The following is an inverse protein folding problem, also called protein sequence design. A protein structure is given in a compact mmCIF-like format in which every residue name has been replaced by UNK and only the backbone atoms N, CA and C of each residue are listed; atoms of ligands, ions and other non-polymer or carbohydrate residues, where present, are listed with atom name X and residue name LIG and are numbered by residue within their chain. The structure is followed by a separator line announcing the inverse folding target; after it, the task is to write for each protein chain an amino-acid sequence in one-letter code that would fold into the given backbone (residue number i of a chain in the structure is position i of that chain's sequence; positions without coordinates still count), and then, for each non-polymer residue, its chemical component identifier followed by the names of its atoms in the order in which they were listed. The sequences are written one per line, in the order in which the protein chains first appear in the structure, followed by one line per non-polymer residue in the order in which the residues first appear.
data_IF_742426839102
#
_entry.id   IF_742426839102
#
_cell.length_a   1.000
_cell.length_b   1.000
_cell.length_c   1.000
_cell.angle_alpha   90.00
_cell.angle_beta   90.00
_cell.angle_gamma   90.00
#
_symmetry.space_group_name_H-M   'P 1'
#
loop_
_entity.id
_entity.type
_entity.pdbx_description
1 polymer ?
#
# COMPACT_ATOMS: atom_id res chain seq x y z
N UNK A 1 17.98 -8.33 -2.79
CA UNK A 1 17.43 -7.71 -1.28
C UNK A 1 18.03 -6.58 -1.00
N UNK A 2 16.98 -5.41 -0.53
CA UNK A 2 17.08 -3.99 -0.62
C UNK A 2 16.88 -2.83 -1.21
N UNK A 3 16.99 -1.74 -1.28
CA UNK A 3 16.76 -0.66 -2.17
C UNK A 3 16.90 -0.82 -3.63
N UNK A 4 16.13 -0.47 -4.19
CA UNK A 4 16.79 -0.88 -6.12
C UNK A 4 16.13 0.58 -6.54
N UNK A 5 16.93 1.55 -6.99
CA UNK A 5 16.11 2.92 -8.44
C UNK A 5 16.54 2.36 -9.43
N UNK A 6 15.48 2.58 -10.34
CA UNK A 6 15.46 2.82 -11.90
C UNK A 6 16.49 3.05 -12.67
N UNK A 7 17.36 3.30 -13.67
CA UNK A 7 18.16 3.54 -14.21
C UNK A 7 17.76 4.61 -15.01
N UNK A 8 16.06 4.15 -15.53
CA UNK A 8 15.35 4.98 -16.55
C UNK A 8 13.73 4.79 -16.31
N UNK A 9 12.91 6.11 -16.02
CA UNK A 9 11.45 5.96 -16.05
C UNK A 9 10.90 6.10 -17.72
N UNK A 10 10.87 5.20 -18.22
CA UNK A 10 10.54 5.24 -19.71
C UNK A 10 8.95 5.20 -19.95
N UNK A 11 8.48 6.56 -20.29
CA UNK A 11 7.41 6.83 -20.95
C UNK A 11 6.82 5.41 -22.04
N UNK A 12 7.61 4.60 -22.80
CA UNK A 12 6.92 3.79 -23.55
C UNK A 12 7.96 2.78 -23.53
N UNK A 13 7.47 1.44 -23.20
CA UNK A 13 7.96 0.66 -23.21
C UNK A 13 8.14 -0.04 -24.75
N UNK A 14 9.76 -0.47 -25.06
CA UNK A 14 9.96 -1.31 -26.15
C UNK A 14 9.91 -2.83 -25.92
N UNK A 15 10.10 -3.40 -26.80
CA UNK A 15 10.43 -4.53 -27.20
C UNK A 15 11.92 -4.89 -26.54
N UNK A 16 12.58 -5.54 -26.46
CA UNK A 16 14.01 -6.03 -26.09
C UNK A 16 14.89 -5.61 -27.33
N UNK A 17 14.78 -5.33 -28.65
CA UNK A 17 15.11 -5.06 -29.95
C UNK A 17 15.05 -3.68 -30.24
N UNK A 18 13.97 -2.64 -29.10
CA UNK A 18 13.57 -1.45 -29.40
C UNK A 18 12.24 -1.00 -30.35
N UNK A 19 11.62 -2.07 -30.69
CA UNK A 19 10.51 -2.03 -31.99
C UNK A 19 8.97 -1.35 -30.54
N UNK A 20 8.47 -1.33 -31.37
CA UNK A 20 7.03 -0.94 -30.65
C UNK A 20 6.39 -2.68 -30.47
N UNK A 21 5.69 -3.06 -29.39
CA UNK A 21 4.84 -3.91 -28.93
C UNK A 21 4.25 -5.18 -29.86
N UNK A 22 3.78 -5.94 -30.48
CA UNK A 22 3.03 -6.38 -31.60
C UNK A 22 1.54 -6.38 -31.15
N UNK A 23 1.09 -5.34 -30.87
CA UNK A 23 -0.35 -5.00 -30.75
C UNK A 23 -1.55 -5.76 -31.84
N UNK A 24 -2.51 -6.22 -31.25
CA UNK A 24 -3.51 -6.50 -32.64
C UNK A 24 -4.28 -4.90 -33.10
N UNK A 25 -5.08 -5.49 -34.18
CA UNK A 25 -5.29 -4.03 -34.87
C UNK A 25 -6.36 -3.59 -33.84
N UNK A 26 -7.38 -3.83 -32.79
CA UNK A 26 -8.14 -3.34 -31.73
C UNK A 26 -7.31 -2.60 -30.41
N UNK A 27 -6.12 -3.46 -30.25
CA UNK A 27 -5.57 -2.88 -29.08
C UNK A 27 -4.78 -1.74 -30.16
N UNK A 28 -3.54 -1.75 -31.35
CA UNK A 28 -3.41 -0.23 -31.75
C UNK A 28 -3.96 0.94 -31.77
N UNK A 29 -5.13 0.51 -32.08
CA UNK A 29 -6.24 1.63 -32.92
C UNK A 29 -6.70 2.33 -31.06
N UNK A 30 -7.03 1.44 -29.65
CA UNK A 30 -6.80 1.82 -28.38
C UNK A 30 -5.72 2.91 -27.60
N UNK A 31 -4.43 2.13 -28.35
CA UNK A 31 -2.98 2.51 -28.02
C UNK A 31 -2.96 3.92 -28.89
N UNK A 32 -3.24 3.96 -30.02
CA UNK A 32 -3.00 5.27 -30.57
C UNK A 32 -3.71 6.64 -30.17
N UNK A 33 -5.24 6.27 -29.94
CA UNK A 33 -5.46 7.12 -29.05
C UNK A 33 -4.90 7.67 -27.70
N UNK A 34 -4.91 6.70 -27.01
CA UNK A 34 -4.07 7.34 -26.05
C UNK A 34 -2.58 7.88 -25.94
N UNK A 35 -1.79 7.54 -27.01
CA UNK A 35 -0.64 7.98 -26.95
C UNK A 35 -0.47 9.90 -28.29
N UNK A 36 -2.05 9.89 -28.26
CA UNK A 36 -2.40 10.85 -28.73
C UNK A 36 -2.83 12.05 -27.98
N UNK A 37 -3.10 11.68 -26.86
CA UNK A 37 -3.67 12.36 -26.05
C UNK A 37 -2.50 12.54 -24.87
N UNK A 38 -1.51 11.66 -24.43
CA UNK A 38 -0.36 11.59 -24.21
C UNK A 38 0.35 12.29 -24.57
N UNK A 39 0.80 12.72 -25.92
CA UNK A 39 1.14 13.96 -26.47
C UNK A 39 0.45 15.32 -26.61
N UNK A 40 -0.91 14.86 -26.22
CA UNK A 40 -1.32 16.91 -25.66
C UNK A 40 -1.39 17.02 -24.38
N UNK A 41 -1.03 16.21 -23.60
CA UNK A 41 -0.58 16.14 -22.16
C UNK A 41 -1.66 15.61 -21.25
N UNK A 42 -3.06 15.38 -22.17
CA UNK A 42 -3.89 14.31 -21.26
C UNK A 42 -3.76 13.14 -21.12
N UNK A 43 -3.59 12.36 -19.91
CA UNK A 43 -3.09 11.67 -19.34
C UNK A 43 -3.79 10.52 -18.66
N UNK A 44 -5.23 11.37 -18.90
CA UNK A 44 -6.37 10.49 -17.74
C UNK A 44 -6.61 9.37 -18.15
N UNK A 45 -6.55 8.84 -18.76
CA UNK A 45 -6.35 7.37 -18.99
C UNK A 45 -6.20 6.14 -18.18
N UNK A 46 -5.19 6.56 -17.71
CA UNK A 46 -3.76 6.66 -16.41
C UNK A 46 -4.38 6.09 -15.26
N UNK A 47 -4.46 5.69 -14.50
CA UNK A 47 -5.02 5.45 -13.22
C UNK A 47 -4.57 6.35 -12.50
N UNK A 48 -2.87 6.18 -12.34
CA UNK A 48 -1.99 7.21 -11.61
C UNK A 48 -2.22 8.23 -11.37
N UNK A 49 -2.34 8.80 -12.05
CA UNK A 49 -3.31 10.13 -12.32
C UNK A 49 -4.16 10.82 -11.31
N UNK A 50 -4.69 9.52 -10.77
CA UNK A 50 -5.69 9.99 -9.17
C UNK A 50 -5.07 9.45 -8.44
N UNK A 51 -4.07 9.08 -8.20
CA UNK A 51 -3.22 7.95 -7.36
C UNK A 51 -3.64 6.58 -7.49
N UNK A 52 -4.50 5.88 -8.28
CA UNK A 52 -5.37 4.48 -8.23
C UNK A 52 -4.35 3.76 -8.78
N UNK A 53 -4.84 2.35 -8.61
CA UNK A 53 -3.99 1.44 -8.95
C UNK A 53 -3.00 1.66 -10.04
N UNK A 54 -1.72 1.55 -10.04
CA UNK A 54 -0.92 1.31 -11.85
C UNK A 54 -0.99 0.53 -12.30
N UNK A 55 -1.24 -0.88 -12.03
CA UNK A 55 -0.72 -1.93 -12.92
C UNK A 55 0.45 -2.16 -12.89
N UNK A 56 0.87 -3.48 -13.44
CA UNK A 56 2.04 -4.07 -13.78
C UNK A 56 2.05 -4.22 -14.91
N UNK A 57 3.51 -3.98 -15.79
CA UNK A 57 4.67 -3.11 -14.99
C UNK A 57 4.75 -1.86 -14.79
N UNK A 58 4.02 -1.42 -14.87
CA UNK A 58 3.23 0.09 -14.18
C UNK A 58 4.36 1.01 -13.47
N UNK A 59 4.19 0.54 -12.23
CA UNK A 59 4.75 0.66 -11.35
C UNK A 59 6.40 0.56 -11.29
N UNK A 60 6.60 -0.61 -12.19
CA UNK A 60 8.14 -0.57 -12.43
C UNK A 60 8.51 0.66 -13.59
N UNK A 61 7.93 0.96 -14.32
CA UNK A 61 8.21 2.22 -15.04
C UNK A 61 8.29 3.75 -14.46
N UNK A 62 7.97 3.92 -13.40
CA UNK A 62 7.97 5.04 -12.39
C UNK A 62 9.11 5.23 -11.99
N UNK A 63 9.64 7.22 -11.59
CA UNK A 63 11.20 7.12 -11.37
C UNK A 63 11.06 6.94 -9.74
N UNK A 64 10.21 6.16 -8.97
CA UNK A 64 10.37 5.60 -7.62
C UNK A 64 11.68 4.82 -7.47
N UNK A 65 11.93 4.60 -5.55
CA UNK A 65 12.53 3.62 -5.74
C UNK A 65 11.63 2.46 -5.22
N UNK A 66 12.25 1.20 -4.92
CA UNK A 66 11.40 -0.14 -4.50
C UNK A 66 11.87 -0.92 -3.56
N UNK A 67 11.84 -1.19 -2.14
CA UNK A 67 12.82 -2.30 -2.02
C UNK A 67 12.27 -3.66 -2.14
N UNK A 68 12.94 -4.40 -1.93
CA UNK A 68 12.65 -6.05 -1.92
C UNK A 68 12.98 -6.83 -0.76
N UNK A 69 12.04 -7.41 0.04
CA UNK A 69 12.73 -7.62 1.33
C UNK A 69 11.77 -9.14 1.15
N UNK A 70 12.41 -9.98 1.85
CA UNK A 70 12.09 -11.86 2.25
C UNK A 70 11.93 -12.08 3.25
N UNK A 71 11.06 -13.00 3.50
CA UNK A 71 10.64 -13.69 5.33
C UNK A 71 9.90 -14.55 4.47
N UNK A 72 10.99 -15.90 5.20
CA UNK A 72 10.22 -17.43 4.82
C UNK A 72 9.82 -17.34 3.16
N UNK A 73 8.73 -17.89 2.72
CA UNK A 73 7.54 -17.64 1.69
C UNK A 73 7.36 -16.59 1.24
N UNK A 74 7.48 -15.28 1.80
CA UNK A 74 7.11 -14.11 0.92
C UNK A 74 8.14 -13.67 0.79
N UNK A 75 7.85 -13.08 -0.30
CA UNK A 75 8.77 -11.78 -0.91
C UNK A 75 8.14 -10.52 -1.56
N UNK A 76 8.35 -9.13 -0.91
CA UNK A 76 7.60 -8.17 -0.90
C UNK A 76 8.53 -6.98 -1.07
N UNK A 77 7.92 -6.19 -2.32
CA UNK A 77 8.34 -5.27 -3.53
C UNK A 77 7.63 -4.04 -2.62
N UNK A 78 8.20 -3.57 -2.01
CA UNK A 78 7.41 -2.14 -1.17
C UNK A 78 8.18 -0.76 -2.24
N UNK A 79 7.33 -0.20 -3.26
CA UNK A 79 7.50 1.13 -3.79
C UNK A 79 7.12 2.18 -3.10
N UNK A 80 8.02 3.21 -3.83
CA UNK A 80 8.12 4.61 -3.00
C UNK A 80 7.43 5.01 -3.49
N UNK A 81 6.44 5.07 -4.53
CA UNK A 81 4.93 5.78 -5.18
C UNK A 81 4.18 5.16 -4.22
N UNK A 82 3.43 6.21 -3.88
CA UNK A 82 2.03 6.51 -3.01
C UNK A 82 1.66 4.87 -1.90
N UNK A 83 2.76 4.37 -1.75
CA UNK A 83 2.89 3.04 -0.78
C UNK A 83 2.33 1.73 -1.25
N UNK A 84 2.14 1.82 -2.96
CA UNK A 84 1.82 0.41 -3.09
C UNK A 84 2.85 -0.53 -2.95
N UNK A 85 2.70 -1.91 -2.58
CA UNK A 85 3.41 -2.97 -2.58
C UNK A 85 2.56 -4.06 -2.81
N UNK A 86 3.43 -5.26 -3.53
CA UNK A 86 3.15 -6.24 -3.89
C UNK A 86 4.18 -7.32 -3.14
N UNK A 87 3.45 -8.42 -2.81
CA UNK A 87 3.43 -9.87 -1.92
C UNK A 87 3.85 -11.14 -2.79
N UNK A 88 5.33 -11.35 -3.16
CA UNK A 88 5.34 -12.36 -3.79
C UNK A 88 5.63 -13.72 -2.98
N UNK A 89 4.35 -15.12 -3.70
CA UNK A 89 4.53 -15.88 -2.90
C UNK A 89 5.17 -17.11 -3.42
N UNK A 90 6.29 -17.38 -2.68
CA UNK A 90 7.72 -18.47 -2.84
C UNK A 90 7.86 -19.70 -2.80
N UNK A 91 6.35 -20.41 -2.28
CA UNK A 91 5.91 -21.57 -2.27
C UNK A 91 5.80 -22.09 -3.74
N UNK A 92 5.82 -21.44 -4.65
CA UNK A 92 5.42 -22.03 -5.88
C UNK A 92 4.19 -22.52 -6.07
N UNK A 93 3.52 -22.68 -5.36
CA UNK A 93 2.00 -22.91 -5.44
C UNK A 93 0.97 -22.18 -6.07
N UNK A 94 0.90 -22.32 -7.56
CA UNK A 94 -0.04 -21.18 -7.86
C UNK A 94 -1.57 -21.42 -7.52
N UNK A 95 -2.31 -20.25 -7.49
CA UNK A 95 -3.65 -20.43 -7.07
C UNK A 95 -4.36 -19.78 -8.14
N UNK A 96 -5.81 -20.05 -8.40
CA UNK A 96 -6.17 -19.00 -9.40
C UNK A 96 -6.76 -17.71 -8.86
N UNK A 97 -6.54 -16.70 -9.60
CA UNK A 97 -6.84 -15.32 -8.69
C UNK A 97 -8.86 -15.42 -8.53
N UNK A 98 -9.08 -15.28 -7.58
CA UNK A 98 -10.33 -15.06 -7.19
C UNK A 98 -10.93 -13.71 -7.94
N UNK A 99 -10.67 -13.24 -7.89
CA UNK A 99 -10.99 -11.80 -8.92
C UNK A 99 -9.63 -11.19 -9.29
N UNK A 100 -9.82 -10.44 -10.86
CA UNK A 100 -8.35 -9.73 -10.90
C UNK A 100 -7.89 -8.05 -10.52
N UNK A 101 -6.67 -8.11 -10.19
CA UNK A 101 -6.44 -6.98 -9.06
C UNK A 101 -5.21 -6.12 -10.18
N UNK A 102 -4.89 -4.93 -9.62
CA UNK A 102 -3.53 -4.00 -9.96
C UNK A 102 -2.32 -4.19 -10.13
N UNK A 103 -1.94 -4.62 -8.96
CA UNK A 103 -0.67 -6.01 -8.94
C UNK A 103 -0.90 -7.42 -9.58
N UNK A 104 -2.15 -8.17 -9.20
CA UNK A 104 -2.13 -9.28 -9.50
C UNK A 104 -2.13 -10.76 -8.80
N UNK A 105 -1.78 -11.82 -8.72
CA UNK A 105 -1.30 -12.63 -8.05
C UNK A 105 -0.27 -13.16 -8.21
N UNK A 106 1.04 -12.52 -8.13
CA UNK A 106 2.35 -12.84 -8.33
C UNK A 106 3.03 -14.38 -7.40
N UNK A 107 3.26 -15.37 -8.39
CA UNK A 107 3.85 -16.46 -7.47
C UNK A 107 5.71 -16.95 -8.31
N UNK A 108 6.51 -16.83 -7.34
CA UNK A 108 8.15 -16.84 -7.48
C UNK A 108 8.57 -18.25 -7.35
N UNK A 109 9.45 -18.33 -7.94
CA UNK A 109 10.44 -19.45 -7.67
C UNK A 109 11.92 -19.64 -7.99
N UNK A 110 13.13 -19.74 -7.26
CA UNK A 110 14.49 -19.76 -8.07
C UNK A 110 14.74 -20.71 -8.99
N UNK A 111 15.22 -20.42 -9.91
CA UNK A 111 16.17 -20.93 -11.44
C UNK A 111 17.78 -20.65 -11.37
N UNK A 112 18.14 -21.44 -10.14
CA UNK A 112 19.77 -20.91 -10.53
C UNK A 112 20.12 -19.56 -9.50
N UNK A 113 20.17 -18.50 -10.08
CA UNK A 113 20.40 -17.30 -9.36
C UNK A 113 19.40 -16.15 -10.08
N UNK A 114 18.21 -17.30 -10.73
CA UNK A 114 17.47 -15.99 -11.09
C UNK A 114 15.95 -16.05 -10.33
N UNK A 115 15.52 -14.92 -9.99
CA UNK A 115 14.07 -15.06 -9.45
C UNK A 115 13.17 -15.18 -10.58
N UNK A 116 12.14 -15.96 -10.97
CA UNK A 116 11.34 -15.92 -12.01
C UNK A 116 9.84 -15.76 -10.70
N UNK A 117 9.25 -14.70 -11.39
CA UNK A 117 8.18 -14.55 -10.64
C UNK A 117 7.09 -14.64 -12.25
N UNK A 118 6.03 -15.17 -12.08
CA UNK A 118 5.01 -15.20 -12.96
C UNK A 118 3.71 -14.65 -12.10
N UNK A 119 2.98 -13.65 -12.95
CA UNK A 119 2.06 -12.64 -12.41
C UNK A 119 0.89 -13.07 -13.35
N UNK A 120 -0.75 -13.42 -12.56
CA UNK A 120 -1.58 -13.64 -13.47
C UNK A 120 -2.81 -13.18 -12.53
N UNK A 121 -4.34 -12.71 -13.13
CA UNK A 121 -5.07 -11.79 -12.48
C UNK A 121 -5.12 -10.61 -12.13
N UNK A 122 -4.47 -9.78 -13.61
CA UNK A 122 -4.25 -8.37 -13.74
C UNK A 122 -5.35 -7.88 -14.26
N UNK A 123 -6.08 -6.62 -13.84
CA UNK A 123 -7.22 -6.06 -13.76
C UNK A 123 -6.94 -5.07 -15.39
N UNK A 124 -7.64 -5.36 -16.32
CA UNK A 124 -7.35 -4.29 -17.54
C UNK A 124 -7.80 -3.15 -17.36
N UNK A 125 -8.22 -2.24 -16.56
CA UNK A 125 -8.69 -1.06 -16.10
C UNK A 125 -7.00 -0.14 -16.18
N UNK A 126 -5.87 -1.38 -15.91
CA UNK A 126 -4.47 -0.37 -16.23
C UNK A 126 -3.87 -0.22 -17.23
N UNK A 127 -2.46 0.43 -16.97
CA UNK A 127 -1.59 0.53 -18.42
C UNK A 127 -0.41 0.11 -18.18
N UNK A 128 0.18 -0.78 -19.14
CA UNK A 128 1.40 -1.14 -18.79
C UNK A 128 2.50 -0.02 -18.91
N UNK A 129 2.19 0.82 -19.32
CA UNK A 129 3.53 2.13 -19.53
C UNK A 129 2.48 3.43 -19.47
N UNK A 130 3.66 4.68 -19.30
CA UNK A 130 2.46 6.01 -19.14
C UNK A 130 2.15 6.67 -20.54
N UNK A 131 2.50 5.81 -21.51
CA UNK A 131 1.83 5.80 -22.98
C UNK A 131 0.57 5.27 -23.23
N UNK A 132 -0.34 4.70 -22.75
CA UNK A 132 -1.54 4.45 -22.52
C UNK A 132 -0.83 2.63 -23.05
N UNK A 133 -0.23 2.19 -22.95
CA UNK A 133 -0.04 0.53 -23.35
C UNK A 133 -1.15 -0.54 -23.29
N UNK A 134 -2.19 -0.51 -23.81
CA UNK A 134 -3.11 -1.56 -22.99
C UNK A 134 -3.17 -2.61 -22.79
N UNK A 135 -3.80 -3.66 -21.80
CA UNK A 135 -3.44 -5.19 -21.53
C UNK A 135 -5.32 -5.67 -21.40
N UNK A 136 -5.11 -6.41 -21.44
CA UNK A 136 -6.87 -7.72 -20.90
C UNK A 136 -6.02 -8.18 -19.62
N UNK A 137 -7.62 -8.66 -19.34
CA UNK A 137 -7.86 -9.59 -17.29
C UNK A 137 -6.52 -11.16 -17.99
N UNK A 138 -6.45 -11.84 -19.85
CA UNK A 138 -5.72 -12.64 -19.70
C UNK A 138 -4.52 -12.56 -19.80
N UNK A 139 -3.85 -11.92 -19.57
CA UNK A 139 -2.32 -11.00 -19.07
C UNK A 139 -1.66 -11.83 -18.33
N UNK A 140 -0.94 -12.87 -18.60
CA UNK A 140 0.33 -13.59 -17.60
C UNK A 140 1.26 -12.44 -17.95
N UNK A 141 1.96 -11.98 -17.42
CA UNK A 141 3.15 -11.15 -16.58
C UNK A 141 4.58 -12.56 -16.21
N UNK A 142 5.93 -12.84 -17.10
CA UNK A 142 6.66 -13.04 -16.49
C UNK A 142 7.91 -13.04 -16.12
N UNK A 143 8.24 -12.63 -14.79
CA UNK A 143 9.55 -11.51 -14.70
C UNK A 143 10.21 -12.46 -14.18
N UNK A 144 12.01 -12.22 -15.17
CA UNK A 144 13.47 -12.93 -15.00
C UNK A 144 14.33 -11.96 -14.01
N UNK A 145 14.51 -11.82 -12.87
CA UNK A 145 15.59 -10.84 -12.09
C UNK A 145 16.34 -11.55 -11.61
N UNK A 146 17.83 -10.58 -12.17
CA UNK A 146 19.29 -11.15 -11.40
C UNK A 146 19.74 -9.92 -10.99
N UNK A 147 20.70 -9.95 -10.64
CA UNK A 147 22.38 -9.04 -10.16
C UNK A 147 23.18 -9.43 -11.17
N UNK A 148 23.20 -8.69 -12.18
CA UNK A 148 24.35 -8.35 -13.11
C UNK A 148 25.68 -8.60 -12.22
N UNK A 149 26.84 -8.48 -13.36
CA UNK A 149 28.21 -8.67 -12.38
C UNK A 149 28.48 -7.11 -12.07
N UNK A 150 27.98 -6.17 -12.95
CA UNK A 150 27.99 -5.06 -12.51
C UNK A 150 26.89 -4.19 -10.81
N UNK A 151 26.50 -4.95 -10.48
CA UNK A 151 25.69 -5.06 -9.35
C UNK A 151 24.76 -4.30 -10.14
N UNK A 152 23.82 -4.42 -11.13
CA UNK A 152 22.63 -3.78 -11.84
C UNK A 152 21.58 -4.47 -11.48
N UNK A 153 20.29 -4.81 -11.23
CA UNK A 153 19.80 -5.80 -11.16
C UNK A 153 18.61 -5.62 -12.59
N UNK A 154 18.99 -6.70 -13.28
CA UNK A 154 17.88 -6.88 -14.43
C UNK A 154 16.85 -7.31 -14.34
N UNK A 155 15.65 -6.76 -14.66
CA UNK A 155 14.13 -7.82 -14.47
C UNK A 155 13.77 -7.42 -16.32
N UNK A 156 14.23 -9.02 -16.90
CA UNK A 156 13.44 -9.31 -18.54
C UNK A 156 12.14 -9.70 -18.23
N UNK A 157 11.05 -9.03 -18.29
CA UNK A 157 9.51 -8.86 -18.52
C UNK A 157 9.09 -9.68 -20.06
N UNK A 158 8.78 -11.04 -19.75
CA UNK A 158 7.68 -11.78 -20.84
C UNK A 158 6.14 -11.17 -20.61
N UNK A 159 5.63 -10.80 -21.60
CA UNK A 159 3.80 -10.48 -21.80
C UNK A 159 3.19 -11.20 -22.79
N UNK A 160 2.52 -12.05 -21.85
CA UNK A 160 1.47 -12.77 -22.37
C UNK A 160 0.22 -12.59 -22.34
N UNK A 161 -0.32 -12.11 -23.63
CA UNK A 161 -1.65 -11.71 -23.53
C UNK A 161 -2.57 -11.85 -25.46
N UNK A 162 -3.30 -12.67 -25.37
CA UNK A 162 -3.43 -12.82 -26.35
C UNK A 162 -4.95 -12.04 -27.23
N UNK A 163 -5.22 -11.12 -26.33
CA UNK A 163 -6.56 -10.62 -26.62
C UNK A 163 -5.78 -9.09 -27.31
N UNK A 164 -4.77 -8.56 -26.52
CA UNK A 164 -4.29 -7.21 -26.80
C UNK A 164 -2.70 -7.49 -28.08
N UNK A 165 -1.75 -8.80 -28.02
CA UNK A 165 -0.81 -8.72 -28.73
C UNK A 165 -0.94 -10.13 -29.77
N UNK A 166 -0.89 -9.87 -30.74
CA UNK A 166 -0.38 -10.75 -31.40
C UNK A 166 0.76 -11.87 -31.76
N UNK A 167 1.39 -11.83 -30.72
CA UNK A 167 2.19 -12.61 -30.35
C UNK A 167 2.94 -12.55 -28.94
N UNK A 168 3.78 -13.22 -27.90
CA UNK A 168 4.43 -12.91 -26.53
C UNK A 168 5.57 -11.95 -27.31
N UNK A 169 5.94 -10.88 -25.77
CA UNK A 169 7.07 -9.95 -26.48
C UNK A 169 7.66 -9.78 -25.08
N UNK A 170 9.09 -9.36 -25.18
CA UNK A 170 9.16 -9.33 -24.11
C UNK A 170 9.80 -7.63 -23.73
N UNK A 171 10.12 -7.77 -22.67
CA UNK A 171 10.90 -5.47 -22.34
C UNK A 171 11.52 -5.85 -21.44
N UNK A 172 12.86 -5.21 -21.16
CA UNK A 172 13.70 -5.46 -19.72
C UNK A 172 14.22 -4.21 -18.89
N UNK A 173 13.80 -4.18 -17.75
CA UNK A 173 14.00 -2.65 -16.79
C UNK A 173 15.27 -3.29 -16.53
N UNK A 174 16.02 -1.82 -16.17
CA UNK A 174 17.10 -2.08 -14.82
C UNK A 174 17.26 -1.37 -14.00
N UNK A 175 17.60 -1.30 -13.03
CA UNK A 175 18.24 -0.71 -11.36
C UNK A 175 19.12 -1.41 -10.84
N UNK A 176 19.66 0.18 -10.46
CA UNK A 176 20.93 0.34 -9.90
C UNK A 176 20.41 0.40 -8.15
N UNK A 177 21.30 0.42 -7.26
CA UNK A 177 21.24 0.02 -5.50
C UNK A 177 21.89 1.71 -5.52
N UNK A 178 21.14 2.56 -4.74
CA UNK A 178 21.61 4.22 -4.50
C UNK A 178 21.74 3.74 -2.50
N UNK A 179 22.71 3.68 -1.84
CA UNK A 179 22.81 4.19 -0.43
C UNK A 179 21.98 4.57 -0.04
N UNK A 180 21.75 5.96 -0.81
CA UNK A 180 20.91 6.97 -0.16
C UNK A 180 19.50 7.25 -0.20
N UNK A 181 19.30 6.16 -1.11
CA UNK A 181 17.53 5.79 -1.56
C UNK A 181 16.62 5.08 -0.64
N UNK A 182 15.63 5.78 0.12
CA UNK A 182 14.62 5.55 0.90
C UNK A 182 13.02 5.15 0.19
N UNK A 183 12.73 4.22 0.33
CA UNK A 183 11.22 3.81 0.32
C UNK A 183 10.65 4.84 1.65
N UNK A 184 10.56 5.91 1.11
CA UNK A 184 9.21 6.61 2.22
C UNK A 184 7.71 6.83 2.20
N UNK A 185 7.01 7.11 3.27
CA UNK A 185 6.03 7.49 3.32
C UNK A 185 5.24 8.28 2.26
N UNK A 186 5.02 8.40 1.07
CA UNK A 186 4.35 9.10 0.02
C UNK A 186 2.81 8.59 0.05
N UNK A 187 2.60 10.30 0.65
CA UNK A 187 0.70 10.26 0.68
C UNK A 187 0.69 11.02 -0.56
N UNK A 188 0.21 10.29 -2.17
CA UNK A 188 -0.22 11.22 -3.32
C UNK A 188 -1.25 11.94 -2.79
N UNK A 189 -2.37 11.65 -2.56
CA UNK A 189 -3.27 12.75 -2.40
C UNK A 189 -3.13 14.23 -1.48
N UNK A 190 -2.09 13.69 -0.51
CA UNK A 190 -1.78 15.28 0.07
C UNK A 190 -0.52 15.97 -0.65
N UNK A 191 -0.19 15.23 -1.78
CA UNK A 191 1.06 15.68 -3.15
C UNK A 191 0.68 16.63 -3.79
N UNK A 192 -0.79 15.96 -4.44
CA UNK A 192 -2.06 16.31 -5.28
C UNK A 192 -2.49 17.74 -4.64
N UNK A 193 -3.01 17.49 -3.42
CA UNK A 193 -3.73 18.57 -2.73
C UNK A 193 -2.65 20.13 -2.43
N UNK A 194 -1.05 19.63 -2.65
CA UNK A 194 -0.44 21.10 -2.78
C UNK A 194 0.04 21.37 -3.66
N UNK A 195 -0.39 20.51 -4.52
CA UNK A 195 -0.38 21.02 -6.97
C UNK A 195 0.86 20.79 -7.12
N UNK A 196 1.34 19.28 -6.33
CA UNK A 196 2.34 18.80 -6.94
C UNK A 196 1.75 17.54 -8.18
N UNK A 197 2.48 17.01 -8.69
CA UNK A 197 1.98 15.56 -9.88
C UNK A 197 1.53 14.46 -9.21
N UNK A 198 0.69 14.00 -9.38
CA UNK A 198 0.60 12.62 -8.96
C UNK A 198 1.96 11.27 -9.22
N UNK A 199 2.30 11.59 -10.12
CA UNK A 199 3.25 11.14 -10.61
C UNK A 199 4.76 12.11 -11.41
N UNK A 200 5.81 12.59 -9.97
CA UNK A 200 6.94 13.32 -10.03
C UNK A 200 7.50 12.17 -11.31
N UNK A 201 7.86 13.62 -12.26
CA UNK A 201 8.73 13.00 -13.39
C UNK A 201 10.27 12.76 -12.63
N UNK A 202 10.77 13.50 -11.38
CA UNK A 202 12.03 12.48 -10.25
C UNK A 202 11.64 12.85 -9.22
N UNK A 203 12.39 12.00 -8.40
CA UNK A 203 11.72 11.37 -7.18
C UNK A 203 13.10 12.86 -6.42
N UNK A 204 12.56 13.79 -5.59
CA UNK A 204 13.77 13.90 -5.09
C UNK A 204 14.56 12.92 -3.99
N UNK A 205 15.65 13.46 -3.86
CA UNK A 205 16.82 12.59 -2.59
C UNK A 205 16.17 12.67 -0.98
N UNK A 206 16.14 11.77 -0.65
CA UNK A 206 15.45 11.76 1.24
C UNK A 206 16.67 12.38 1.85
N UNK A 207 16.46 13.98 2.19
CA UNK A 207 17.72 14.41 2.77
C UNK A 207 17.57 13.86 4.13
N UNK A 208 18.88 13.13 4.56
CA UNK A 208 19.05 12.78 5.65
C UNK A 208 18.98 13.26 6.76
N UNK A 209 17.48 12.90 7.85
CA UNK A 209 17.69 13.04 9.22
C UNK A 209 19.16 12.40 9.54
N UNK A 210 19.90 13.12 10.25
CA UNK A 210 21.65 11.86 10.59
C UNK A 210 21.33 11.37 11.73
N UNK A 211 20.97 9.72 11.44
CA UNK A 211 20.76 8.78 12.55
C UNK A 211 22.00 8.62 12.56
N UNK A 212 22.66 8.58 13.83
CA UNK A 212 23.79 7.89 14.35
C UNK A 212 23.60 6.43 13.82
N UNK A 213 25.06 5.70 13.47
CA UNK A 213 24.90 4.18 13.00
C UNK A 213 24.28 3.84 14.63
N UNK A 214 23.16 2.83 14.84
CA UNK A 214 22.79 2.27 16.04
C UNK A 214 24.60 1.96 16.77
N UNK A 215 24.48 2.66 17.81
CA UNK A 215 25.71 2.34 19.04
C UNK A 215 25.42 0.92 18.80
N UNK A 216 26.77 0.12 18.78
CA UNK A 216 27.11 -1.35 19.06
C UNK A 216 26.23 -2.03 20.02
N UNK A 217 25.12 -2.92 19.36
CA UNK A 217 24.40 -3.50 20.46
C UNK A 217 25.32 -4.37 21.57
N UNK A 218 24.77 -3.57 22.50
CA UNK A 218 25.16 -4.11 24.02
C UNK A 218 24.72 -5.54 24.14
N UNK A 219 25.85 -6.66 24.07
CA UNK A 219 25.81 -7.93 24.11
C UNK A 219 24.28 -8.40 24.99
N UNK A 220 23.50 -8.44 24.22
CA UNK A 220 22.65 -9.19 24.75
C UNK A 220 22.69 -10.62 25.62
N UNK A 221 23.04 -10.48 26.66
CA UNK A 221 23.13 -11.63 27.86
C UNK A 221 22.18 -12.93 27.50
N UNK A 222 22.75 -13.84 26.97
CA UNK A 222 21.85 -14.89 26.04
C UNK A 222 20.27 -15.12 26.33
N UNK A 223 19.44 -14.59 26.28
CA UNK A 223 18.14 -14.73 26.35
C UNK A 223 17.60 -15.55 25.35
N UNK A 224 16.57 -15.80 25.80
CA UNK A 224 15.98 -17.12 25.21
C UNK A 224 15.51 -16.74 23.30
N UNK A 225 15.31 -17.09 22.60
CA UNK A 225 15.45 -16.79 21.08
C UNK A 225 13.80 -15.62 21.31
N UNK A 226 13.83 -14.89 20.68
CA UNK A 226 12.78 -13.42 20.77
C UNK A 226 11.95 -14.60 19.75
N UNK A 227 10.45 -14.29 19.99
CA UNK A 227 8.88 -14.86 18.98
C UNK A 227 9.59 -14.41 17.98
N UNK A 228 8.76 -15.28 17.11
CA UNK A 228 8.93 -14.53 15.42
C UNK A 228 7.25 -14.63 15.12
N UNK A 229 7.07 -13.05 14.80
CA UNK A 229 5.70 -13.00 14.35
C UNK A 229 5.77 -13.24 12.54
N UNK A 230 6.63 -13.32 12.23
CA UNK A 230 6.45 -13.09 10.83
C UNK A 230 5.27 -14.43 10.51
N UNK A 231 5.11 -13.73 9.35
CA UNK A 231 3.70 -14.22 8.63
C UNK A 231 2.31 -13.15 8.22
N UNK A 232 1.44 -13.89 7.89
CA UNK A 232 -0.14 -13.52 7.62
C UNK A 232 -0.49 -13.54 8.82
N UNK A 233 -1.61 -12.20 8.97
CA UNK A 233 -2.36 -11.89 10.45
C UNK A 233 -3.54 -11.63 10.15
N UNK A 234 -4.79 -11.19 10.70
CA UNK A 234 -6.21 -10.97 10.09
C UNK A 234 -6.41 -10.55 12.10
N UNK A 235 -7.45 -9.53 11.90
CA UNK A 235 -8.39 -9.27 13.43
C UNK A 235 -8.80 -10.16 14.06
N UNK A 236 -8.40 -10.91 15.17
CA UNK A 236 -9.21 -11.60 16.20
C UNK A 236 -10.24 -11.10 16.54
N UNK A 237 -10.62 -9.71 16.90
CA UNK A 237 -11.41 -9.12 17.31
C UNK A 237 -12.02 -7.81 16.14
N UNK A 238 -12.59 -7.83 15.76
CA UNK A 238 -13.83 -6.57 14.91
C UNK A 238 -14.12 -5.50 16.13
N UNK A 239 -13.41 -4.57 16.27
CA UNK A 239 -14.11 -3.32 17.10
C UNK A 239 -13.41 -1.63 16.75
N UNK A 240 -14.24 -1.78 15.89
CA UNK A 240 -14.00 0.06 15.48
C UNK A 240 -13.73 1.24 16.13
N UNK A 241 -13.75 0.80 17.23
CA UNK A 241 -14.05 1.76 18.56
C UNK A 241 -13.78 1.79 19.92
N UNK A 242 -12.98 3.10 20.30
CA UNK A 242 -12.34 3.50 21.56
C UNK A 242 -12.71 4.09 22.16
N UNK A 243 -13.73 2.69 23.52
CA UNK A 243 -14.70 3.33 24.44
C UNK A 243 -14.01 3.93 25.39
N UNK A 244 -14.35 4.78 26.48
CA UNK A 244 -14.06 4.80 27.67
C UNK A 244 -13.12 6.22 26.94
N UNK A 245 -12.08 6.57 26.36
CA UNK A 245 -11.56 7.45 26.40
C UNK A 245 -11.56 8.37 27.13
N UNK A 246 -10.33 9.23 27.97
CA UNK A 246 -10.68 9.71 29.48
C UNK A 246 -10.27 11.36 28.25
N UNK A 247 -11.31 11.56 27.44
CA UNK A 247 -11.13 13.18 26.61
C UNK A 247 -11.13 14.28 27.98
N UNK A 248 -10.60 15.36 27.37
CA UNK A 248 -10.58 16.78 27.72
C UNK A 248 -11.56 17.41 27.09
N UNK A 249 -12.13 18.63 27.70
CA UNK A 249 -12.83 19.23 27.19
C UNK A 249 -12.63 19.56 25.70
N UNK A 250 -11.88 20.04 25.16
CA UNK A 250 -11.38 20.23 23.88
C UNK A 250 -11.60 18.37 22.64
N UNK A 251 -11.14 17.35 23.26
CA UNK A 251 -11.41 16.49 22.80
C UNK A 251 -12.92 15.92 23.09
N UNK A 252 -13.80 16.59 23.72
CA UNK A 252 -14.62 15.64 24.11
C UNK A 252 -15.65 16.67 23.15
N UNK A 253 -15.69 18.06 22.81
CA UNK A 253 -15.74 18.75 21.95
C UNK A 253 -15.83 18.47 20.17
N UNK A 254 -14.82 17.98 20.44
CA UNK A 254 -14.40 17.13 18.18
C UNK A 254 -15.86 15.97 18.50
N UNK A 255 -15.30 14.97 19.50
CA UNK A 255 -15.95 13.96 19.23
C UNK A 255 -17.46 14.27 19.15
N UNK A 256 -18.29 14.98 20.10
CA UNK A 256 -19.37 15.23 20.41
C UNK A 256 -19.69 15.92 18.84
N UNK A 257 -19.07 16.42 18.41
CA UNK A 257 -19.59 17.44 16.58
C UNK A 257 -19.21 15.94 15.41
N UNK A 258 -18.33 15.18 15.87
CA UNK A 258 -18.45 14.33 14.99
C UNK A 258 -19.55 13.55 14.90
N UNK A 259 -19.68 12.84 16.36
CA UNK A 259 -21.16 12.50 16.72
C UNK A 259 -22.38 13.17 15.85
N UNK A 260 -22.06 14.81 16.42
CA UNK A 260 -23.74 15.18 15.30
C UNK A 260 -23.84 14.86 14.64
N UNK A 261 -22.46 15.22 13.71
CA UNK A 261 -22.53 14.99 12.23
C UNK A 261 -23.19 13.82 11.29
N UNK A 262 -22.33 12.67 11.77
CA UNK A 262 -23.25 11.42 12.02
C UNK A 262 -24.71 11.35 12.16
N UNK A 263 -25.46 11.68 12.95
CA UNK A 263 -26.35 11.65 13.55
C UNK A 263 -27.58 12.22 12.65
N UNK A 264 -27.07 13.47 11.66
CA UNK A 264 -27.37 14.33 10.86
C UNK A 264 -27.40 13.02 9.45
N UNK A 265 -26.89 12.28 9.14
CA UNK A 265 -26.76 11.76 7.85
C UNK A 265 -25.24 11.89 7.26
N UNK A 266 -24.21 12.93 7.84
CA UNK A 266 -22.86 13.65 7.31
C UNK A 266 -22.31 12.15 7.23
N UNK A 267 -21.46 12.16 6.27
CA UNK A 267 -20.15 11.18 5.81
C UNK A 267 -19.07 11.80 6.74
N UNK A 268 -18.28 11.10 7.83
CA UNK A 268 -17.41 12.01 8.60
C UNK A 268 -16.27 11.65 7.69
N UNK A 269 -15.64 13.26 7.50
CA UNK A 269 -14.43 12.89 6.92
C UNK A 269 -12.84 12.64 7.55
N UNK A 270 -12.69 11.02 7.66
CA UNK A 270 -11.15 10.89 8.22
C UNK A 270 -10.18 10.63 7.37
N UNK A 271 -8.81 10.96 8.09
CA UNK A 271 -7.79 10.65 7.65
C UNK A 271 -7.95 9.13 6.69
N UNK A 272 -8.61 7.96 7.18
CA UNK A 272 -9.11 6.89 6.15
C UNK A 272 -9.64 7.22 5.39
N UNK A 273 -10.91 7.62 5.36
CA UNK A 273 -11.85 7.90 4.12
C UNK A 273 -11.53 8.44 3.58
N UNK A 274 -10.36 9.31 2.93
CA UNK A 274 -9.61 10.64 2.16
C UNK A 274 -8.27 9.72 1.51
N UNK A 275 -8.59 8.67 1.98
CA UNK A 275 -6.76 7.52 1.57
C UNK A 275 -5.62 7.78 2.23
N UNK A 276 -6.06 8.56 3.25
CA UNK A 276 -4.35 9.06 4.20
C UNK A 276 -4.52 8.00 5.04
N UNK A 277 -3.20 7.72 5.72
CA UNK A 277 -2.86 6.84 6.37
C UNK A 277 -3.45 6.95 8.09
N UNK A 278 -4.03 6.21 9.09
CA UNK A 278 -4.39 5.94 10.36
C UNK A 278 -3.35 6.37 11.03
N UNK A 279 -4.11 6.55 12.75
CA UNK A 279 -2.71 6.29 13.22
C UNK A 279 -2.21 5.57 13.66
N UNK A 280 -1.28 4.98 14.21
CA UNK A 280 -0.25 3.77 14.99
C UNK A 280 -1.58 2.79 15.53
N UNK A 281 -2.25 3.64 16.49
CA UNK A 281 -3.11 2.26 17.35
C UNK A 281 -4.51 2.08 16.46
N UNK A 282 -4.57 2.90 15.39
CA UNK A 282 -6.03 2.43 13.96
C UNK A 282 -4.71 1.12 13.79
N UNK A 283 -3.65 1.07 13.23
CA UNK A 283 -3.01 0.03 12.44
C UNK A 283 -2.80 -1.25 14.00
N UNK A 284 -3.18 -1.02 15.08
CA UNK A 284 -3.29 -2.46 15.55
C UNK A 284 -4.62 -3.50 15.38
N UNK A 285 -5.26 -2.28 14.78
CA UNK A 285 -6.67 -2.91 14.52
C UNK A 285 -7.04 -2.83 12.77
N UNK A 286 -6.18 -3.54 12.20
CA UNK A 286 -6.19 -3.74 10.91
C UNK A 286 -7.77 -4.46 10.38
N UNK A 287 -8.37 -3.89 9.59
CA UNK A 287 -9.78 -4.32 9.21
C UNK A 287 -9.77 -5.49 8.52
N UNK A 288 -8.66 -5.67 7.71
CA UNK A 288 -8.32 -6.98 6.62
C UNK A 288 -6.86 -7.48 7.28
N UNK A 289 -6.32 -8.14 6.41
CA UNK A 289 -5.00 -9.06 6.83
C UNK A 289 -3.87 -8.46 6.69
N UNK A 290 -2.99 -8.23 6.97
CA UNK A 290 -1.87 -8.14 7.11
C UNK A 290 -0.53 -8.76 7.07
N UNK A 291 0.60 -8.48 6.40
CA UNK A 291 1.86 -9.41 6.47
C UNK A 291 2.97 -8.48 7.29
N UNK A 292 3.22 -9.54 8.09
CA UNK A 292 4.58 -9.13 8.76
C UNK A 292 5.70 -9.70 8.60
N UNK A 293 7.05 -8.78 8.17
CA UNK A 293 7.85 -9.23 7.40
C UNK A 293 9.36 -9.19 8.81
N UNK A 294 9.67 -10.23 9.56
CA UNK A 294 10.68 -9.52 10.36
C UNK A 294 12.16 -10.00 10.19
N UNK A 295 12.99 -9.06 10.51
CA UNK A 295 14.72 -9.37 11.25
C UNK A 295 14.63 -9.13 12.07
N UNK A 296 16.40 -9.10 12.08
CA UNK A 296 16.84 -9.07 14.06
C UNK A 296 16.87 -7.15 14.09
N UNK A 297 17.14 -6.40 12.84
CA UNK A 297 17.02 -5.07 12.54
C UNK A 297 15.93 -4.61 12.27
N UNK A 298 14.92 -4.94 11.93
CA UNK A 298 13.43 -4.52 11.76
C UNK A 298 12.68 -5.12 11.46
N UNK A 299 11.15 -4.87 12.49
CA UNK A 299 9.77 -5.50 11.71
C UNK A 299 9.17 -4.80 11.13
N UNK A 300 9.04 -5.10 9.55
CA UNK A 300 8.09 -4.41 8.80
C UNK A 300 6.24 -4.70 8.92
N UNK A 301 5.82 -4.23 8.31
CA UNK A 301 4.00 -4.59 8.74
C UNK A 301 3.28 -3.43 7.45
N UNK A 302 3.02 -4.98 6.83
CA UNK A 302 2.36 -4.50 5.17
C UNK A 302 1.06 -4.53 6.11
N UNK A 303 0.05 -3.69 5.40
CA UNK A 303 -1.55 -3.22 5.49
C UNK A 303 -2.13 -3.54 3.94
N UNK A 304 -2.85 -4.18 4.05
CA UNK A 304 -3.96 -4.17 2.63
C UNK A 304 -4.71 -2.65 2.50
N UNK A 305 -5.16 -2.41 3.49
CA UNK A 305 -5.92 -1.17 3.89
C UNK A 305 -5.45 0.04 4.80
N UNK A 306 -5.55 1.24 4.28
CA UNK A 306 -5.11 1.72 2.99
C UNK A 306 -3.58 1.63 2.52
N UNK A 307 -3.42 0.36 2.16
CA UNK A 307 -2.00 0.03 1.70
C UNK A 307 -0.62 0.75 2.58
N UNK A 308 -0.47 0.83 4.25
CA UNK A 308 0.12 1.10 4.89
C UNK A 308 1.46 0.31 5.13
N UNK A 309 2.84 1.15 4.85
CA UNK A 309 4.09 0.23 5.74
C UNK A 309 4.36 0.85 6.88
N UNK A 310 4.42 0.39 8.12
CA UNK A 310 4.75 0.41 8.82
C UNK A 310 6.73 -0.25 9.25
N UNK A 311 7.40 0.63 9.88
CA UNK A 311 8.77 0.12 9.80
C UNK A 311 8.99 0.08 12.12
N UNK A 312 9.31 -0.81 12.55
CA UNK A 312 9.94 -1.08 13.50
C UNK A 312 11.18 -1.12 13.72
N UNK A 313 11.80 -0.21 14.12
CA UNK A 313 13.53 -0.71 14.04
C UNK A 313 13.83 -0.77 15.44
N UNK A 314 14.66 -2.06 15.39
CA UNK A 314 14.77 -3.04 16.35
C UNK A 314 15.73 -2.19 17.38
N UNK A 315 15.96 -2.28 18.33
CA UNK A 315 16.92 -1.60 19.61
C UNK A 315 17.46 -0.50 18.97
N UNK A 316 16.51 0.87 18.64
CA UNK A 316 17.08 1.81 18.22
C UNK A 316 16.65 2.69 19.34
N UNK A 317 17.33 4.09 19.14
CA UNK A 317 16.72 5.63 19.43
C UNK A 317 15.93 5.99 18.20
N UNK A 318 15.07 7.20 18.69
CA UNK A 318 14.47 7.90 17.97
C UNK A 318 15.09 8.98 17.60
N UNK A 319 14.84 9.35 16.34
CA UNK A 319 15.86 10.76 15.67
C UNK A 319 15.61 11.60 16.54
N UNK A 320 16.46 12.46 17.04
CA UNK A 320 16.02 13.86 17.52
C UNK A 320 15.23 15.10 17.06
N UNK A 321 15.28 14.95 15.44
CA UNK A 321 14.97 15.83 14.33
C UNK A 321 13.76 14.73 13.57
N UNK A 322 12.42 14.73 13.68
CA UNK A 322 11.62 14.17 12.89
C UNK A 322 10.62 14.53 12.09
N UNK A 323 10.76 14.48 10.80
CA UNK A 323 9.20 14.74 9.91
C UNK A 323 8.37 14.46 10.43
N UNK A 324 7.29 14.89 10.91
CA UNK A 324 6.25 14.62 11.13
C UNK A 324 5.28 14.00 10.10
N UNK A 325 4.69 12.64 10.52
CA UNK A 325 3.93 12.07 9.56
C UNK A 325 3.07 11.32 10.00
N UNK A 326 2.06 10.54 9.17
CA UNK A 326 0.37 9.73 9.89
C UNK A 326 1.25 8.60 10.82
N UNK A 327 1.86 7.78 10.33
CA UNK A 327 2.13 6.87 11.36
C UNK A 327 3.67 6.96 12.10
N UNK A 328 4.38 7.79 12.43
CA UNK A 328 4.96 8.14 13.36
C UNK A 328 6.36 7.84 13.29
N UNK A 329 7.56 7.22 13.47
CA UNK A 329 8.57 6.62 14.05
C UNK A 329 8.64 5.65 14.79
N UNK A 330 8.57 4.45 14.54
CA UNK A 330 8.53 3.28 15.37
C UNK A 330 10.34 2.73 16.10
N UNK A 331 10.43 2.57 17.04
CA UNK A 331 11.10 1.56 17.52
C UNK A 331 10.69 0.69 18.70
N UNK A 332 11.19 -0.86 18.40
CA UNK A 332 11.45 -1.49 19.25
C UNK A 332 12.35 -2.38 20.24
N UNK A 333 11.86 -2.77 20.89
CA UNK A 333 12.99 -3.72 22.02
C UNK A 333 12.21 -4.88 22.88
N UNK A 334 12.32 -5.90 22.93
CA UNK A 334 12.32 -7.28 23.61
C UNK A 334 12.39 -6.91 25.11
N UNK A 335 11.37 -7.31 25.66
CA UNK A 335 11.20 -7.32 27.35
C UNK A 335 10.35 -8.99 27.68
N UNK A 336 11.50 -9.96 27.92
CA UNK A 336 11.43 -11.47 27.80
C UNK A 336 10.59 -11.89 26.27
N UNK A 337 9.27 -12.00 26.45
CA UNK A 337 8.65 -12.62 25.31
C UNK A 337 7.95 -11.22 24.51
N UNK A 338 7.82 -10.43 24.96
CA UNK A 338 7.05 -8.91 24.70
C UNK A 338 7.98 -8.81 23.67
N UNK A 339 7.43 -7.70 22.58
CA UNK A 339 7.57 -6.64 22.30
C UNK A 339 6.96 -5.63 22.37
N UNK A 340 7.91 -4.93 22.85
CA UNK A 340 7.80 -3.49 23.18
C UNK A 340 8.06 -2.15 22.27
N UNK A 341 6.57 -1.62 21.82
CA UNK A 341 6.78 -0.81 20.61
C UNK A 341 6.80 0.98 20.88
N UNK A 342 7.48 1.61 21.03
CA UNK A 342 7.60 3.09 21.38
C UNK A 342 7.31 3.82 19.80
N UNK A 343 6.59 4.42 19.73
CA UNK A 343 6.41 5.54 18.45
C UNK A 343 6.05 7.12 18.51
N UNK A 344 6.24 7.81 18.40
CA UNK A 344 6.64 9.18 17.96
C UNK A 344 6.19 10.39 17.12
N UNK A 345 6.38 11.22 16.97
CA UNK A 345 6.35 12.40 15.80
C UNK A 345 5.32 11.94 14.94
N UNK A 346 4.12 12.12 15.32
CA UNK A 346 2.96 11.81 14.37
C UNK A 346 2.82 13.85 14.02
N UNK A 347 1.78 13.54 12.64
CA UNK A 347 1.16 14.83 12.23
C UNK A 347 0.07 15.88 12.73
N UNK A 348 -0.68 14.80 13.68
CA UNK A 348 -1.52 14.97 14.13
C UNK A 348 -3.46 15.24 13.66
N UNK A 349 -2.77 14.45 11.93
CA UNK A 349 -4.14 14.65 11.35
C UNK A 349 -4.64 13.02 11.07
N UNK A 350 -4.39 12.41 11.81
CA UNK A 350 -4.59 10.90 11.82
C UNK A 350 -5.53 10.82 13.06
N UNK A 351 -6.81 9.96 12.76
CA UNK A 351 -7.77 9.72 14.16
C UNK A 351 -7.42 8.26 14.36
N UNK A 352 -8.18 7.93 15.94
CA UNK A 352 -7.42 6.75 16.92
C UNK A 352 -8.70 5.68 16.19
N UNK A 353 -9.91 6.29 15.66
CA UNK A 353 -11.31 5.08 15.93
C UNK A 353 -11.56 5.86 14.21
N UNK A 354 -13.00 5.06 14.19
CA UNK A 354 -13.69 5.19 13.20
C UNK A 354 -14.98 6.62 13.37
N UNK A 355 -14.91 7.05 14.61
CA UNK A 355 -15.72 8.14 15.06
C UNK A 355 -15.32 9.71 14.83
N UNK A 356 -13.82 8.94 14.60
CA UNK A 356 -12.76 10.64 14.28
C UNK A 356 -12.38 11.17 15.69
N UNK A 357 -11.73 9.98 16.31
CA UNK A 357 -11.42 10.37 18.02
C UNK A 357 -9.91 10.82 17.76
N UNK A 358 -9.81 12.25 17.73
CA UNK A 358 -8.43 12.90 17.45
C UNK A 358 -7.60 12.59 18.36
N UNK A 359 -6.26 13.11 17.49
CA UNK A 359 -5.21 13.09 17.95
C UNK A 359 -4.41 14.24 17.17
N UNK A 360 -2.90 15.02 18.21
CA UNK A 360 -2.39 16.01 17.56
C UNK A 360 -0.99 15.56 17.14
N UNK A 361 0.02 16.33 17.07
CA UNK A 361 1.59 15.96 17.22
C UNK A 361 2.28 15.03 18.44
N UNK A 362 1.65 15.99 19.63
CA UNK A 362 1.48 15.57 21.24
C UNK A 362 1.64 14.14 20.90
N UNK A 363 1.04 13.12 20.22
CA UNK A 363 0.94 11.25 20.36
C UNK A 363 2.28 11.31 20.65
N UNK A 364 1.96 10.09 21.47
CA UNK A 364 2.80 8.87 21.87
C UNK A 364 2.34 7.64 22.13
N UNK A 365 2.50 6.66 21.69
CA UNK A 365 2.04 5.41 21.39
C UNK A 365 3.11 4.11 22.22
N UNK A 366 2.67 3.74 23.03
CA UNK A 366 3.27 2.31 23.71
C UNK A 366 2.69 1.17 23.72
N UNK A 367 2.90 0.65 22.84
CA UNK A 367 2.33 -0.90 22.25
C UNK A 367 3.14 -2.18 22.77
N UNK A 368 2.78 -3.34 23.51
CA UNK A 368 3.12 -3.88 23.69
C UNK A 368 2.24 -5.16 22.82
N UNK A 369 3.13 -6.15 22.42
CA UNK A 369 2.63 -7.03 21.31
C UNK A 369 3.20 -8.51 22.41
N UNK A 370 2.16 -9.48 22.28
CA UNK A 370 2.53 -10.82 22.68
C UNK A 370 2.22 -11.43 22.11
N UNK A 371 2.87 -12.75 21.83
CA UNK A 371 2.14 -14.33 20.81
C UNK A 371 2.09 -15.26 21.88
N UNK A 372 0.69 -15.56 21.48
CA UNK A 372 0.75 -17.16 22.34
C UNK A 372 1.14 -17.86 21.79
N UNK A 373 1.72 -18.59 23.14
CA UNK A 373 1.92 -20.13 23.34
C UNK A 373 2.09 -21.28 22.06
N UNK A 374 0.54 -21.18 21.11
CA UNK A 374 -0.18 -22.09 20.33
C UNK A 374 0.83 -21.21 18.54
N UNK A 375 1.38 -19.73 19.14
CA UNK A 375 1.84 -19.24 17.78
C UNK A 375 0.47 -18.76 17.35
N UNK A 376 -0.31 -18.41 17.43
CA UNK A 376 -1.94 -18.59 16.58
C UNK A 376 -2.61 -17.00 16.87
N UNK A 377 -2.01 -16.44 17.92
CA UNK A 377 -2.61 -14.66 18.67
C UNK A 377 -1.16 -14.18 18.65
N UNK A 378 -1.84 -12.97 18.59
CA UNK A 378 -0.99 -11.81 19.38
C UNK A 378 -1.85 -10.98 19.69
N UNK A 379 -1.83 -10.94 21.12
CA UNK A 379 -2.46 -10.20 21.93
C UNK A 379 -1.29 -8.66 21.84
N UNK A 380 -2.36 -7.72 22.00
CA UNK A 380 -1.96 -6.38 21.60
C UNK A 380 -2.53 -4.95 23.11
N UNK A 381 -1.59 -4.63 23.31
CA UNK A 381 -2.04 -3.45 24.72
C UNK A 381 -1.88 -2.37 24.36
N UNK A 382 -2.21 -1.47 23.55
CA UNK A 382 -2.04 0.05 23.74
C UNK A 382 -2.25 0.93 24.86
N UNK A 383 -0.97 1.82 25.05
CA UNK A 383 -0.91 2.61 25.94
C UNK A 383 -0.80 4.19 24.88
N UNK A 384 -1.96 4.94 25.20
CA UNK A 384 -2.30 6.21 24.47
C UNK A 384 -2.15 7.18 25.34
N UNK A 385 -0.90 8.25 25.08
CA UNK A 385 -1.21 9.62 25.65
C UNK A 385 -1.00 10.73 24.50
N UNK A 386 -2.11 11.41 24.69
CA UNK A 386 -2.13 12.92 24.28
C UNK A 386 -2.87 14.08 25.02
N UNK A 387 -1.92 14.68 25.58
CA UNK A 387 -2.28 15.93 26.97
C UNK A 387 -3.28 16.70 25.94
N UNK A 388 -3.44 17.08 24.45
CA UNK A 388 -4.32 18.11 24.35
C UNK A 388 -5.61 17.48 24.07
N UNK A 389 -5.87 16.10 23.93
CA UNK A 389 -6.96 15.69 23.69
C UNK A 389 -7.62 14.71 24.80
N UNK A 390 -6.57 13.99 25.41
CA UNK A 390 -6.53 13.27 26.48
C UNK A 390 -6.20 14.09 28.11
N UNK A 391 -7.39 13.25 29.37
CA UNK A 391 -6.48 13.67 30.47
C UNK A 391 -5.83 12.90 31.07
N UNK A 392 -5.31 11.80 30.49
CA UNK A 392 -4.35 11.22 31.31
C UNK A 392 -4.18 10.17 30.25
N UNK A 393 -2.87 9.19 30.19
CA UNK A 393 -3.29 7.91 29.22
C UNK A 393 -3.89 6.75 29.79
N UNK A 394 -4.30 6.14 28.56
CA UNK A 394 -5.51 4.85 28.90
C UNK A 394 -4.88 3.71 27.47
N UNK A 395 -5.24 2.53 28.28
CA UNK A 395 -5.37 1.63 27.32
C UNK A 395 -6.40 0.80 27.01
N UNK A 396 -5.85 0.36 25.18
CA UNK A 396 -7.13 -0.33 24.40
C UNK A 396 -5.98 -1.52 24.31
N UNK A 397 -6.97 -2.84 24.31
CA UNK A 397 -6.74 -4.57 23.80
C UNK A 397 -7.16 -4.53 22.53
N UNK A 398 -5.91 -4.92 21.32
CA UNK A 398 -6.38 -5.62 20.29
C UNK A 398 -6.09 -7.30 20.00
N UNK A 399 -6.32 -7.98 18.94
CA UNK A 399 -5.31 -8.97 19.11
C UNK A 399 -5.63 -9.11 17.21
N UNK A 400 -4.36 -10.03 17.00
CA UNK A 400 -4.62 -10.45 15.52
C UNK A 400 -4.65 -12.38 16.07
N UNK A 401 -4.77 -12.67 14.86
CA UNK A 401 -5.17 -14.15 14.88
C UNK A 401 -4.05 -14.68 13.33
N UNK A 402 -3.58 -15.59 13.68
CA UNK A 402 -2.65 -16.11 12.32
C UNK A 402 -3.84 -16.14 10.83
N UNK A 403 -3.58 -16.11 10.25
CA UNK A 403 -3.91 -16.43 8.62
C UNK A 403 -3.55 -17.15 8.28
N UNK A 404 -4.50 -18.09 7.20
CA UNK A 404 -3.36 -19.37 6.39
C UNK A 404 -3.54 -18.85 5.08
N UNK A 405 -3.47 -17.41 4.43
CA UNK A 405 -3.39 -16.38 3.37
C UNK A 405 -2.18 -16.55 2.77
N UNK A 406 -1.67 -16.60 1.51
CA UNK A 406 -0.48 -16.47 0.96
C UNK A 406 -0.75 -15.33 0.08
N UNK A 407 -1.58 -14.41 -0.27
CA UNK A 407 -1.30 -12.93 -0.41
C UNK A 407 -2.23 -12.27 0.34
N UNK A 408 -1.77 -10.91 0.57
CA UNK A 408 -2.91 -9.72 0.84
C UNK A 408 -3.08 -9.58 -0.40
N UNK A 409 -4.44 -8.98 0.11
CA UNK A 409 -5.83 -8.49 -1.17
C UNK A 409 -5.36 -7.20 -1.01
N UNK A 410 -5.26 -6.96 -2.40
CA UNK A 410 -5.26 -5.30 -2.61
C UNK A 410 -6.48 -4.52 -2.14
N UNK A 411 -5.93 -3.36 -1.50
CA UNK A 411 -7.59 -2.38 -1.79
C UNK A 411 -6.87 -1.11 -1.79
N UNK A 412 -7.63 -0.32 -2.95
CA UNK A 412 -7.02 0.84 -3.78
C UNK A 412 -8.32 1.84 -2.80
N UNK A 413 -7.99 2.44 -1.90
CA UNK A 413 -9.23 3.36 -1.72
C UNK A 413 -9.64 4.52 -3.01
N UNK A 414 -8.93 4.80 -3.82
CA UNK A 414 -9.25 5.44 -4.68
C UNK A 414 -9.41 5.06 -6.00
N UNK A 415 -9.64 3.70 -5.79
CA UNK A 415 -10.71 2.88 -7.37
C UNK A 415 -11.63 3.34 -7.30
N UNK A 416 -12.82 3.63 -6.11
CA UNK A 416 -13.60 4.18 -5.39
C UNK A 416 -13.96 5.32 -6.13
N UNK A 417 -14.42 6.43 -7.09
CA UNK A 417 -14.29 7.31 -7.05
C UNK A 417 -15.31 8.23 -6.21
N UNK A 418 -15.34 9.46 -5.73
CA UNK A 418 -16.36 10.47 -5.17
C UNK A 418 -17.75 10.14 -5.88
N UNK A 419 -18.70 10.57 -5.11
CA UNK A 419 -20.04 10.70 -6.11
C UNK A 419 -19.36 11.96 -7.46
N UNK A 420 -19.06 13.37 -6.85
CA UNK A 420 -18.55 14.35 -8.18
C UNK A 420 -17.48 14.03 -9.39
N UNK A 421 -16.29 12.51 -8.79
CA UNK A 421 -16.09 11.92 -9.85
C UNK A 421 -16.65 10.71 -10.93
N UNK A 422 -17.78 10.08 -9.86
CA UNK A 422 -18.34 9.49 -10.81
C UNK A 422 -19.62 10.13 -11.98
N UNK A 423 -19.84 11.67 -11.81
CA UNK A 423 -20.32 12.00 -13.09
C UNK A 423 -19.55 12.38 -13.96
N UNK A 424 -18.20 12.27 -14.08
CA UNK A 424 -16.76 12.00 -14.95
C UNK A 424 -16.45 10.85 -15.57
N UNK A 425 -16.83 10.11 -14.89
CA UNK A 425 -15.64 8.78 -15.14
C UNK A 425 -15.90 7.57 -16.46
N UNK A 426 -14.82 7.77 -17.42
CA UNK A 426 -15.24 7.20 -18.32
C UNK A 426 -14.85 5.35 -18.37
N UNK A 427 -15.82 4.94 -18.21
CA UNK A 427 -15.81 3.43 -18.25
C UNK A 427 -15.34 2.28 -18.98
N UNK A 428 -14.36 1.85 -19.44
CA UNK A 428 -14.10 1.25 -20.72
C UNK A 428 -14.44 -0.59 -20.85
N UNK A 429 -15.37 -0.80 -20.02
CA UNK A 429 -16.38 -1.84 -20.10
C UNK A 429 -17.55 -1.68 -19.57
N UNK A 430 -18.70 -2.42 -19.99
CA UNK A 430 -20.19 -1.90 -19.27
C UNK A 430 -19.90 -2.58 -17.85
N UNK A 431 -19.28 -4.01 -17.30
CA UNK A 431 -19.24 -4.43 -16.35
C UNK A 431 -18.65 -3.52 -15.20
N UNK A 432 -18.21 -2.63 -15.82
CA UNK A 432 -17.33 -1.45 -14.76
C UNK A 432 -18.58 -0.82 -14.26
N UNK A 433 -19.34 -0.13 -15.12
CA UNK A 433 -20.09 0.60 -15.13
C UNK A 433 -20.50 0.68 -13.29
N UNK A 434 -20.53 1.61 -12.50
CA UNK A 434 -21.60 1.34 -11.19
C UNK A 434 -22.44 1.05 -11.52
N UNK A 435 -23.07 0.53 -10.80
CA UNK A 435 -24.75 -0.02 -10.24
C UNK A 435 -24.87 0.66 -9.05
N UNK A 436 -25.61 1.80 -9.44
CA UNK A 436 -26.52 2.35 -8.40
C UNK A 436 -27.70 1.65 -8.19
N UNK A 437 -27.73 1.64 -6.56
CA UNK A 437 -28.79 1.22 -6.10
C UNK A 437 -30.06 2.30 -5.67
N UNK A 438 -30.88 2.58 -5.75
CA UNK A 438 -31.85 3.55 -5.98
C UNK A 438 -33.41 2.90 -4.45
N UNK A 439 -33.13 3.40 -3.52
CA UNK A 439 -34.30 2.88 -3.18
C UNK A 439 -35.55 3.69 -3.10
N UNK A 440 -36.60 2.95 -4.00
CA UNK A 440 -37.42 3.57 -4.63
C UNK A 440 -38.82 3.10 -3.71
N UNK A 441 -39.63 4.22 -2.89
CA UNK A 441 -40.58 4.09 -1.74
C UNK A 441 -40.41 4.34 -0.55
N UNK A 442 -41.51 3.94 0.56
CA UNK A 442 -41.26 4.64 2.27
C UNK A 442 -40.73 2.81 2.48
N UNK A 443 -39.73 2.02 1.42
CA UNK A 443 -39.46 0.58 1.95
C UNK A 443 -38.43 0.29 1.43
N UNK A 444 -37.21 -0.63 2.35
CA UNK A 444 -36.42 -0.36 1.85
C UNK A 444 -35.89 -1.92 0.77
N UNK A 445 -36.55 -1.74 -0.74
CA UNK A 445 -36.49 -2.57 -1.74
C UNK A 445 -35.04 -2.10 -2.94
N UNK A 446 -34.08 -2.57 -2.62
CA UNK A 446 -33.37 -1.98 -3.67
C UNK A 446 -33.85 -2.37 -5.47
N UNK A 447 -33.60 -1.35 -5.89
CA UNK A 447 -33.86 -1.63 -7.13
C UNK A 447 -32.43 -1.06 -8.08
N UNK A 448 -31.75 -2.43 -8.80
CA UNK A 448 -30.85 -1.90 -9.76
C UNK A 448 -30.97 -1.36 -10.52
N UNK A 449 -30.46 -0.13 -10.56
CA UNK A 449 -29.93 0.58 -11.70
C UNK A 449 -28.53 0.86 -12.48
N UNK A 450 -28.39 0.99 -13.34
CA UNK A 450 -26.82 1.10 -14.17
C UNK A 450 -26.91 2.60 -14.17
N UNK A 451 -26.38 3.28 -13.38
CA UNK A 451 -26.15 4.68 -13.79
C UNK A 451 -25.96 5.43 -15.10
N UNK A 452 -26.42 6.24 -15.73
CA UNK A 452 -26.36 6.76 -16.64
C UNK A 452 -25.86 8.13 -16.35
N UNK A 453 -25.65 8.62 -17.73
CA UNK A 453 -25.13 10.55 -17.84
C UNK A 453 -26.20 11.08 -17.79
N UNK A 454 -26.49 11.93 -16.95
CA UNK A 454 -27.70 13.22 -16.41
C UNK A 454 -27.94 13.58 -18.24
N UNK A 455 -27.17 13.78 -19.42
CA UNK A 455 -27.55 14.16 -20.39
C UNK A 455 -27.96 13.14 -21.46
N UNK A 456 -27.78 11.89 -20.90
CA UNK A 456 -28.93 10.79 -21.29
C UNK A 456 -30.73 10.29 -20.59
N UNK A 457 -30.72 11.18 -20.31
CA UNK A 457 -32.77 11.09 -19.41
C UNK A 457 -33.34 11.73 -21.12
#
# INVERSE_FOLDING_TARGET
MGVWMPDAAPAQLLTVDGKAPPLTEEAAEVHAERLQRFTAGDTSYDQTTWCAGPGMPRILTMPYPFEIRRDGDFLAFIHGWYRWHRVVDMSGNEADPPLPLTMGFPVGSWEGDTLVIRTRGLIDVTVLDASGLPHSEEMTMTERLRVLRDGRLENRITIEDPETFSEPWETVLYFHRDPGAKVTDDVCPDRIARGEPAVRKEVPPVTRAATKAPAAARAAEQAAPAPRFSGMWEPATFGFMVQGAPLTAAGKELVDRGAAAMASGSIMHTAWTSCRPGAVSTMTMPREKILVLQSDEEITILYEMPRMTRRIRMNAEHPAELEPSYVGDSVGRWEGDTLVVDSVGFNGYAELDARGQPTSPALHTVERFRLSEDGNRIEIEVTITDPEYYQEPFTIKRAWRRSEARHPFEYDCMENPREEDFENAYYVRDRYRPTCMRVEGEGMEPSRVVCRRRDEE
#
